data_IF_670426320506
#
_entry.id   IF_670426320506
#
_cell.length_a   1.000
_cell.length_b   1.000
_cell.length_c   1.000
_cell.angle_alpha   90.00
_cell.angle_beta   90.00
_cell.angle_gamma   90.00
#
_symmetry.space_group_name_H-M   'P 1'
#
loop_
_entity.id
_entity.type
_entity.pdbx_description
1 polymer ?
#
# COMPACT_ATOMS: atom_id res chain seq x y z
N UNK A 1 12.20 -29.72 -4.39
CA UNK A 1 10.51 -29.61 -4.42
C UNK A 1 10.09 -28.61 -5.23
N UNK A 2 9.21 -29.00 -6.37
CA UNK A 2 8.45 -28.00 -7.61
C UNK A 2 8.32 -26.41 -6.62
N UNK A 3 8.61 -25.20 -7.14
CA UNK A 3 7.36 -24.04 -6.28
C UNK A 3 6.64 -23.86 -6.77
N UNK A 4 5.49 -24.85 -7.33
CA UNK A 4 4.25 -24.65 -7.62
C UNK A 4 3.61 -25.45 -6.07
N UNK A 5 4.11 -26.04 -5.50
CA UNK A 5 4.31 -27.39 -4.38
C UNK A 5 4.63 -26.27 -3.05
N UNK A 6 5.20 -25.53 -3.41
CA UNK A 6 5.87 -24.19 -2.18
C UNK A 6 4.63 -23.19 -2.27
N UNK A 7 4.19 -22.76 -3.24
CA UNK A 7 3.39 -21.83 -3.85
C UNK A 7 1.98 -22.33 -2.75
N UNK A 8 1.70 -22.81 -2.82
CA UNK A 8 0.50 -24.12 -1.89
C UNK A 8 0.91 -24.23 -0.71
N UNK A 9 2.12 -24.09 0.11
CA UNK A 9 2.14 -24.57 1.16
C UNK A 9 3.17 -23.54 1.51
N UNK A 10 3.19 -21.84 1.64
CA UNK A 10 3.39 -21.01 2.33
C UNK A 10 2.23 -20.12 2.60
N UNK A 11 1.89 -20.03 3.59
CA UNK A 11 0.43 -19.89 4.36
C UNK A 11 0.44 -17.98 3.62
N UNK A 12 1.72 -17.26 3.41
CA UNK A 12 1.81 -15.96 3.36
C UNK A 12 1.37 -15.46 2.02
N UNK A 13 1.03 -14.85 1.84
CA UNK A 13 0.36 -14.04 0.39
C UNK A 13 0.15 -14.66 -0.72
N UNK A 14 -1.13 -15.75 -0.52
CA UNK A 14 -1.22 -16.65 -1.75
C UNK A 14 -2.51 -15.36 -2.61
N UNK A 15 -1.83 -14.81 -3.32
CA UNK A 15 -3.12 -14.38 -4.39
C UNK A 15 -3.31 -15.39 -5.45
N UNK A 16 -4.85 -15.83 -5.69
CA UNK A 16 -4.92 -16.73 -6.91
C UNK A 16 -4.32 -16.35 -7.76
N UNK A 17 -4.47 -15.39 -8.59
CA UNK A 17 -3.92 -14.62 -9.34
C UNK A 17 -2.62 -15.07 -9.57
N UNK A 18 -1.82 -15.10 -8.78
CA UNK A 18 -0.29 -15.62 -8.69
C UNK A 18 0.02 -16.95 -8.61
N UNK A 19 -1.32 -17.69 -8.30
CA UNK A 19 -1.04 -19.03 -8.57
C UNK A 19 -0.91 -19.73 -10.08
N UNK A 20 -1.94 -18.58 -11.07
CA UNK A 20 -2.35 -19.31 -12.55
C UNK A 20 -0.79 -19.86 -13.07
N UNK A 21 -0.59 -20.99 -14.02
CA UNK A 21 0.62 -21.48 -14.46
C UNK A 21 1.32 -20.66 -15.56
N UNK A 22 0.53 -20.11 -16.15
CA UNK A 22 1.61 -19.37 -17.41
C UNK A 22 2.12 -17.72 -16.71
N UNK A 23 1.62 -17.26 -15.33
CA UNK A 23 2.11 -16.31 -14.34
C UNK A 23 3.75 -17.56 -14.17
N UNK A 24 3.62 -18.42 -13.22
CA UNK A 24 4.35 -18.80 -12.87
C UNK A 24 5.63 -19.26 -13.69
N UNK A 25 5.27 -19.94 -14.59
CA UNK A 25 5.98 -19.94 -15.64
C UNK A 25 6.82 -18.90 -16.46
N UNK A 26 6.06 -17.64 -16.24
CA UNK A 26 6.76 -16.82 -16.45
C UNK A 26 7.54 -15.85 -15.45
N UNK A 27 7.15 -16.07 -14.58
CA UNK A 27 8.50 -15.95 -12.96
C UNK A 27 9.34 -17.08 -12.88
N UNK A 28 9.52 -17.90 -13.27
CA UNK A 28 10.73 -19.21 -13.86
C UNK A 28 11.41 -18.86 -15.07
N UNK A 29 11.05 -18.02 -16.03
CA UNK A 29 11.31 -17.73 -17.38
C UNK A 29 12.59 -16.77 -16.74
N UNK A 30 11.58 -15.44 -16.22
CA UNK A 30 12.82 -14.25 -15.93
C UNK A 30 13.53 -14.87 -14.40
N UNK A 31 13.29 -15.38 -14.01
CA UNK A 31 14.29 -16.09 -12.34
C UNK A 31 13.96 -14.89 -11.67
N UNK A 32 12.45 -14.71 -11.36
CA UNK A 32 12.04 -13.88 -10.41
C UNK A 32 11.40 -14.66 -9.24
N UNK A 33 12.16 -14.42 -8.06
CA UNK A 33 11.82 -15.15 -6.97
C UNK A 33 11.81 -14.62 -6.21
N UNK A 34 10.48 -14.38 -5.36
CA UNK A 34 10.45 -13.45 -3.72
C UNK A 34 10.00 -15.23 -2.76
N UNK A 35 11.02 -15.04 -1.99
CA UNK A 35 10.65 -15.99 -0.78
C UNK A 35 9.67 -15.21 -0.02
N UNK A 36 8.39 -16.61 0.81
CA UNK A 36 7.38 -15.67 1.46
C UNK A 36 8.24 -15.04 2.95
N UNK A 37 7.51 -14.25 3.21
CA UNK A 37 7.93 -13.37 4.30
C UNK A 37 8.67 -12.62 3.98
N UNK A 38 9.17 -12.33 2.49
CA UNK A 38 10.78 -11.21 2.36
C UNK A 38 9.58 -10.30 1.62
N UNK A 39 8.38 -10.38 1.46
CA UNK A 39 7.75 -9.46 0.48
C UNK A 39 8.47 -8.05 0.84
N UNK A 40 8.49 -7.55 2.28
CA UNK A 40 8.86 -6.64 2.61
C UNK A 40 10.09 -6.29 2.43
N UNK A 41 10.89 -7.09 2.04
CA UNK A 41 12.50 -6.44 1.50
C UNK A 41 12.54 -6.45 0.02
N UNK A 42 11.91 -7.63 -0.31
CA UNK A 42 12.04 -7.47 -1.85
C UNK A 42 11.13 -7.25 -2.67
N UNK A 43 10.20 -6.85 -2.60
CA UNK A 43 8.51 -6.52 -3.39
C UNK A 43 9.26 -4.93 -3.55
N UNK A 44 9.41 -4.41 -4.35
CA UNK A 44 9.48 -3.06 -4.86
C UNK A 44 8.69 -2.13 -4.13
N UNK A 45 7.35 -2.13 -4.32
CA UNK A 45 6.20 -1.44 -4.14
C UNK A 45 6.33 -1.63 -2.29
N UNK A 46 6.68 -2.57 -1.43
CA UNK A 46 6.27 -2.66 -0.48
C UNK A 46 8.01 -2.13 0.26
N UNK A 47 8.96 -1.64 -0.61
CA UNK A 47 9.77 -0.73 -0.48
C UNK A 47 10.02 0.72 -0.54
N UNK A 48 8.72 1.13 -1.01
CA UNK A 48 8.59 2.51 -1.58
C UNK A 48 7.56 2.81 -1.86
N UNK A 49 6.57 2.91 -2.25
CA UNK A 49 5.56 3.53 -2.84
C UNK A 49 4.36 2.81 -1.59
N UNK A 50 4.15 2.02 -1.34
CA UNK A 50 3.25 1.23 0.13
C UNK A 50 3.24 2.52 1.20
N UNK A 51 4.74 2.18 1.93
CA UNK A 51 4.95 3.52 2.39
C UNK A 51 4.80 4.70 2.63
N UNK A 52 4.94 5.58 1.53
CA UNK A 52 4.24 7.11 1.41
C UNK A 52 2.84 6.71 0.80
N UNK A 53 2.15 5.82 0.56
CA UNK A 53 0.73 5.76 0.49
C UNK A 53 0.10 5.78 1.38
N UNK A 54 0.47 4.97 2.40
CA UNK A 54 0.30 4.50 3.98
C UNK A 54 0.67 6.15 4.61
N UNK A 55 1.51 6.67 4.83
CA UNK A 55 1.72 7.64 5.49
C UNK A 55 0.46 9.21 4.71
N UNK A 56 0.77 8.99 3.54
CA UNK A 56 -0.22 10.07 3.03
C UNK A 56 -2.02 10.21 3.66
N UNK A 57 -2.32 8.97 3.52
CA UNK A 57 -3.47 8.53 4.02
C UNK A 57 -3.69 9.03 5.16
N UNK A 58 -2.89 8.50 6.16
CA UNK A 58 -2.73 8.57 7.86
C UNK A 58 -3.24 10.13 7.80
N UNK A 59 -1.92 11.18 6.90
CA UNK A 59 -2.00 12.12 7.66
C UNK A 59 -3.58 12.72 6.99
N UNK A 60 -4.03 12.59 5.86
CA UNK A 60 -5.23 12.96 5.74
C UNK A 60 -6.68 12.59 6.41
N UNK A 61 -6.48 11.29 7.08
CA UNK A 61 -6.93 11.09 8.13
C UNK A 61 -7.51 11.89 9.69
N UNK A 62 -5.98 11.93 9.75
CA UNK A 62 -5.58 12.90 11.04
C UNK A 62 -6.41 14.36 10.92
N UNK A 63 -5.99 14.79 9.95
CA UNK A 63 -6.10 16.02 9.37
C UNK A 63 -7.77 16.30 9.05
N UNK A 64 -8.23 15.31 9.05
CA UNK A 64 -9.78 15.29 8.61
C UNK A 64 -10.49 15.00 10.07
N UNK A 65 -10.19 14.13 11.05
CA UNK A 65 -10.59 13.85 12.78
C UNK A 65 -10.44 15.01 13.05
N UNK A 66 -9.40 15.42 13.36
CA UNK A 66 -8.87 16.95 13.81
C UNK A 66 -9.79 18.32 13.56
N UNK A 67 -10.52 18.70 12.32
CA UNK A 67 -11.06 19.32 12.02
C UNK A 67 -12.32 19.22 12.00
N UNK A 68 -12.54 17.83 12.50
CA UNK A 68 -14.01 17.27 12.75
C UNK A 68 -14.14 17.71 14.39
N UNK A 69 -12.75 17.32 15.23
CA UNK A 69 -13.05 17.93 16.19
C UNK A 69 -13.17 18.99 16.79
N UNK A 70 -12.32 19.97 15.83
CA UNK A 70 -12.07 21.62 16.50
C UNK A 70 -13.76 21.95 16.12
N UNK A 71 -14.28 21.15 14.72
CA UNK A 71 -15.42 22.25 14.16
C UNK A 71 -16.74 21.98 15.88
N UNK A 72 -16.73 20.51 16.22
CA UNK A 72 -18.00 20.46 17.16
C UNK A 72 -17.03 21.69 18.76
N UNK A 73 -15.53 21.46 19.07
CA UNK A 73 -15.10 22.02 19.98
C UNK A 73 -15.79 23.85 19.93
N UNK A 74 -15.53 24.56 18.63
CA UNK A 74 -15.80 25.99 18.13
C UNK A 74 -17.06 25.67 18.55
N UNK A 75 -18.06 24.97 18.11
CA UNK A 75 -19.75 25.07 18.51
C UNK A 75 -19.83 24.70 20.08
N UNK A 76 -19.05 24.43 21.00
CA UNK A 76 -19.14 25.06 22.55
C UNK A 76 -19.66 23.39 23.12
N UNK A 77 -19.49 22.00 22.04
CA UNK A 77 -19.53 20.67 22.28
C UNK A 77 -18.65 20.66 23.10
N UNK A 78 -18.53 20.17 24.48
CA UNK A 78 -17.96 19.83 26.22
C UNK A 78 -16.85 19.08 24.95
N UNK A 79 -15.79 18.62 25.96
CA UNK A 79 -14.52 17.56 25.48
C UNK A 79 -15.39 15.88 25.78
N UNK A 80 -15.65 16.15 26.37
CA UNK A 80 -15.96 14.56 26.73
C UNK A 80 -17.59 13.87 26.31
N UNK A 81 -17.96 15.01 25.68
CA UNK A 81 -19.68 15.01 24.55
C UNK A 81 -19.05 15.14 22.93
N UNK A 82 -17.86 14.97 22.46
CA UNK A 82 -17.16 15.10 21.44
C UNK A 82 -17.22 13.13 20.89
N UNK A 83 -17.74 13.70 19.64
CA UNK A 83 -18.41 12.27 18.99
C UNK A 83 -18.17 12.19 17.74
N UNK A 84 -17.14 11.74 16.95
CA UNK A 84 -16.92 11.77 15.13
C UNK A 84 -17.49 10.56 14.82
N UNK A 85 -18.09 10.67 13.77
CA UNK A 85 -18.92 9.34 13.11
C UNK A 85 -17.63 8.66 12.14
N UNK A 86 -17.41 7.47 12.61
CA UNK A 86 -16.53 6.68 12.22
C UNK A 86 -16.97 5.39 11.21
N UNK A 87 -18.95 5.53 11.12
CA UNK A 87 -18.68 4.22 9.80
C UNK A 87 -18.40 4.16 8.74
N UNK A 88 -18.37 3.50 8.10
CA UNK A 88 -17.89 3.01 6.80
C UNK A 88 -18.91 4.30 5.63
N UNK A 89 -19.81 4.36 5.81
CA UNK A 89 -20.52 5.25 4.98
C UNK A 89 -20.27 7.15 5.37
N UNK A 90 -19.83 7.12 6.13
CA UNK A 90 -18.85 8.39 6.39
C UNK A 90 -17.56 8.54 6.22
N UNK A 91 -16.87 7.57 6.12
CA UNK A 91 -15.08 7.89 5.91
C UNK A 91 -15.25 7.72 4.48
N UNK A 92 -16.16 6.75 3.97
CA UNK A 92 -15.81 6.07 2.65
C UNK A 92 -15.53 7.43 1.20
N UNK A 93 -16.53 7.96 1.52
CA UNK A 93 -16.36 9.17 0.54
C UNK A 93 -15.07 9.91 0.74
N UNK A 94 -14.79 10.59 1.79
CA UNK A 94 -14.04 11.31 2.03
C UNK A 94 -12.80 10.64 2.15
N UNK A 95 -12.11 9.33 2.33
CA UNK A 95 -11.01 7.68 1.51
C UNK A 95 -11.02 8.30 -0.05
N UNK A 96 -12.51 8.17 -0.59
CA UNK A 96 -12.15 8.07 -1.73
C UNK A 96 -11.62 9.21 -2.32
N UNK A 97 -11.73 10.57 -1.85
CA UNK A 97 -10.91 11.48 -2.69
C UNK A 97 -9.66 11.51 -2.03
N UNK A 98 -9.33 10.72 -0.67
CA UNK A 98 -7.51 10.81 -0.62
C UNK A 98 -6.82 9.93 -1.30
N UNK A 99 -7.54 8.95 -1.97
CA UNK A 99 -6.73 8.21 -3.02
C UNK A 99 -6.67 8.46 -3.81
N UNK A 100 -7.59 9.26 -4.31
CA UNK A 100 -7.49 10.20 -5.61
C UNK A 100 -6.45 11.03 -5.95
N UNK A 101 -5.90 11.92 -4.11
CA UNK A 101 -4.85 13.02 -4.45
C UNK A 101 -3.53 11.71 -4.55
N UNK A 102 -3.69 11.00 -3.69
CA UNK A 102 -2.14 10.27 -3.81
C UNK A 102 -1.92 9.86 -4.44
N UNK A 103 -2.83 9.15 -5.58
CA UNK A 103 -2.68 8.55 -7.07
C UNK A 103 -2.11 9.49 -7.40
N UNK A 104 -2.49 11.09 -7.61
CA UNK A 104 -1.89 12.18 -8.00
C UNK A 104 -0.84 12.41 -7.93
N UNK A 105 -0.27 12.52 -6.48
CA UNK A 105 1.06 12.58 -5.87
C UNK A 105 2.04 11.08 -6.27
N UNK A 106 1.48 9.95 -6.15
CA UNK A 106 2.28 8.98 -6.78
C UNK A 106 2.60 8.93 -8.30
N UNK A 107 1.89 9.42 -8.67
CA UNK A 107 1.98 9.15 -10.37
C UNK A 107 2.96 10.08 -10.98
N UNK A 108 3.46 10.80 -10.24
CA UNK A 108 4.45 11.79 -10.80
C UNK A 108 5.50 11.90 -9.69
N UNK A 109 5.98 11.10 -8.60
CA UNK A 109 6.85 10.54 -7.85
C UNK A 109 7.47 9.75 -8.52
N UNK A 110 8.68 9.74 -9.93
CA UNK A 110 9.04 8.70 -10.34
C UNK A 110 10.57 8.22 -9.41
N UNK A 111 11.02 8.92 -8.89
CA UNK A 111 12.04 8.82 -7.88
C UNK A 111 11.66 7.87 -7.09
N UNK A 112 10.60 8.03 -5.90
CA UNK A 112 9.80 6.97 -5.15
C UNK A 112 9.76 5.54 -6.06
N UNK A 113 8.94 5.32 -7.32
CA UNK A 113 8.98 3.91 -7.96
C UNK A 113 10.67 3.26 -8.27
N UNK A 114 11.50 4.62 -8.86
CA UNK A 114 12.91 3.91 -8.98
C UNK A 114 13.52 3.40 -7.87
N UNK A 115 13.43 4.01 -6.46
CA UNK A 115 14.39 3.76 -5.08
C UNK A 115 13.48 2.65 -4.88
N UNK A 116 12.54 2.24 -5.47
CA UNK A 116 11.52 0.87 -4.80
C UNK A 116 12.41 -0.10 -5.38
N UNK A 117 12.69 -0.19 -6.91
CA UNK A 117 13.44 -1.14 -7.17
C UNK A 117 15.17 -1.29 -7.54
N UNK A 118 15.71 -0.31 -6.39
CA UNK A 118 17.18 0.22 -5.91
C UNK A 118 16.91 -0.61 -4.77
N UNK A 119 16.21 -0.28 -3.89
CA UNK A 119 16.22 -1.05 -2.63
C UNK A 119 15.42 -2.41 -2.22
N UNK A 120 14.69 -3.11 -3.22
CA UNK A 120 14.65 -4.27 -3.78
C UNK A 120 16.21 -5.02 -3.99
N UNK A 121 17.12 -4.43 -4.61
CA UNK A 121 18.03 -5.01 -5.30
C UNK A 121 18.24 -5.41 -6.81
N UNK A 122 16.82 -5.00 -7.54
CA UNK A 122 17.14 -5.12 -8.64
C UNK A 122 17.19 -4.28 -9.58
N UNK A 123 18.25 -3.45 -9.62
CA UNK A 123 17.94 -2.44 -10.39
C UNK A 123 18.49 -2.58 -11.53
N UNK A 124 18.86 -3.48 -12.14
CA UNK A 124 19.12 -3.71 -13.34
C UNK A 124 17.96 -4.23 -14.26
N UNK A 125 16.85 -4.22 -13.60
CA UNK A 125 15.42 -4.11 -14.24
C UNK A 125 15.32 -3.23 -14.35
N UNK A 126 15.73 -1.97 -14.53
CA UNK A 126 15.51 -0.27 -14.78
C UNK A 126 16.20 -0.20 -16.13
N UNK A 127 16.61 -0.95 -16.75
CA UNK A 127 17.37 -0.75 -18.24
C UNK A 127 18.22 0.52 -18.67
N UNK A 128 18.93 0.09 -17.30
CA UNK A 128 20.30 1.58 -17.68
C UNK A 128 21.31 1.18 -18.51
#
# INVERSE_FOLDING_TARGET
MSLLKWVKSSKITVFKAHQDREFINLLHKNKIFVPPSTTEELQPCDRSVNGKLKSILKEKFVSWYSERVSAQLSNGVPVEKISIDLRVSEIKPAHANWLLHVFDVLSKDNECKLNGFQLAGISGALGC
#
